data_IF_069296329633
#
_entry.id   IF_069296329633
#
_cell.length_a   1.000
_cell.length_b   1.000
_cell.length_c   1.000
_cell.angle_alpha   90.00
_cell.angle_beta   90.00
_cell.angle_gamma   90.00
#
_symmetry.space_group_name_H-M   'P 1'
#
loop_
_entity.id
_entity.type
_entity.pdbx_description
1 polymer ?
#
# COMPACT_ATOMS: atom_id res chain seq x y z
N UNK A 1 -0.18 25.12 -2.89
CA UNK A 1 -0.21 24.58 -3.96
C UNK A 1 -0.98 23.25 -4.27
N UNK A 2 -1.42 22.90 -5.29
CA UNK A 2 -2.74 21.73 -5.52
C UNK A 2 -1.96 20.34 -5.50
N UNK A 3 -2.06 19.48 -5.42
CA UNK A 3 -1.53 18.49 -5.42
C UNK A 3 -1.11 17.33 -6.36
N UNK A 4 -0.12 17.69 -7.13
CA UNK A 4 -0.21 16.83 -8.79
C UNK A 4 -0.95 15.76 -8.67
N UNK A 5 -1.90 15.03 -9.55
CA UNK A 5 -2.72 13.79 -9.83
C UNK A 5 -1.38 13.20 -10.30
N UNK A 6 -2.19 12.07 -9.36
CA UNK A 6 -1.21 10.47 -9.36
C UNK A 6 -1.41 10.20 -10.85
N UNK A 7 0.23 9.87 -11.44
CA UNK A 7 -0.02 9.01 -12.53
C UNK A 7 0.03 7.34 -12.24
N UNK A 8 -0.96 6.73 -12.68
CA UNK A 8 -1.15 5.35 -12.67
C UNK A 8 -1.37 4.59 -13.43
N UNK A 9 -0.70 4.54 -14.31
CA UNK A 9 -0.76 3.80 -15.90
C UNK A 9 -1.12 2.48 -15.53
N UNK A 10 -1.96 1.80 -16.14
CA UNK A 10 -2.59 0.10 -16.23
C UNK A 10 -0.95 -0.95 -16.48
N UNK A 11 -1.15 -1.85 -16.61
CA UNK A 11 0.49 -2.79 -16.55
C UNK A 11 1.41 -3.00 -15.14
N UNK A 12 1.18 -1.88 -14.53
CA UNK A 12 2.42 -2.14 -13.35
C UNK A 12 1.92 -2.65 -12.62
N UNK A 13 2.57 -2.99 -11.52
CA UNK A 13 2.10 -3.47 -10.53
C UNK A 13 2.55 -2.68 -8.83
N UNK A 14 1.00 -2.45 -8.16
CA UNK A 14 1.52 -1.25 -7.72
C UNK A 14 1.18 -1.63 -5.77
N UNK A 15 2.17 -1.37 -5.06
CA UNK A 15 1.63 -1.35 -3.34
C UNK A 15 0.78 -0.58 -3.17
N UNK A 16 0.00 -0.91 -2.26
CA UNK A 16 -1.19 0.14 -1.99
C UNK A 16 -1.42 0.33 -1.13
N UNK A 17 -1.12 1.22 0.23
CA UNK A 17 -1.44 1.47 1.66
C UNK A 17 -2.26 3.03 2.20
N UNK A 18 -3.29 2.67 2.67
CA UNK A 18 -3.52 3.45 4.04
C UNK A 18 -3.71 3.67 5.78
N UNK A 19 -3.59 4.31 6.47
CA UNK A 19 -3.57 3.97 7.52
C UNK A 19 -4.79 5.08 8.44
N UNK A 20 -5.36 4.83 9.36
CA UNK A 20 -5.65 5.36 10.08
C UNK A 20 -5.43 6.73 10.68
N UNK A 21 -6.22 8.08 10.68
CA UNK A 21 -6.11 9.02 11.02
C UNK A 21 -5.82 8.99 12.90
N UNK A 22 -4.52 9.48 13.32
CA UNK A 22 -4.39 9.24 14.47
C UNK A 22 -3.86 8.02 15.23
N UNK A 23 -4.41 7.77 16.54
CA UNK A 23 -4.13 6.47 17.22
C UNK A 23 -5.69 5.52 16.71
N UNK A 24 -5.91 5.92 15.84
CA UNK A 24 -7.77 4.84 15.43
C UNK A 24 -7.39 3.78 14.96
N UNK A 25 -8.02 2.57 15.35
CA UNK A 25 -8.14 1.18 14.87
C UNK A 25 -9.17 1.32 13.85
N UNK A 26 -8.77 0.87 12.83
CA UNK A 26 -10.04 0.40 11.74
C UNK A 26 -10.43 -0.63 12.10
N UNK A 27 -9.98 -0.98 12.50
CA UNK A 27 -10.32 -3.08 13.05
C UNK A 27 -10.47 -3.13 14.00
N UNK A 28 -11.89 -3.24 14.60
CA UNK A 28 -11.84 -3.52 16.88
C UNK A 28 -12.16 -4.56 16.29
N UNK A 29 -12.72 -5.25 15.73
CA UNK A 29 -13.83 -6.27 15.58
C UNK A 29 -13.89 -7.46 14.38
N UNK A 30 -14.36 -8.40 14.33
CA UNK A 30 -14.12 -9.41 12.96
C UNK A 30 -15.33 -8.72 12.00
N UNK A 31 -16.32 -8.17 12.88
CA UNK A 31 -17.40 -7.25 11.39
C UNK A 31 -16.56 -6.19 10.63
N UNK A 32 -15.34 -5.55 11.56
CA UNK A 32 -15.34 -4.44 10.39
C UNK A 32 -14.03 -4.48 9.57
N UNK A 33 -13.00 -6.03 9.88
CA UNK A 33 -12.56 -6.86 9.10
C UNK A 33 -13.45 -6.72 7.38
N UNK A 34 -14.88 -8.15 8.17
CA UNK A 34 -15.66 -8.79 7.10
C UNK A 34 -16.27 -7.17 6.32
N UNK A 35 -16.41 -6.49 6.61
CA UNK A 35 -17.08 -5.29 5.92
C UNK A 35 -15.70 -4.67 5.22
N UNK A 36 -14.94 -4.71 5.52
CA UNK A 36 -13.96 -4.01 4.30
C UNK A 36 -13.58 -5.06 3.01
N UNK A 37 -13.47 -6.68 3.73
CA UNK A 37 -13.92 -7.24 2.62
C UNK A 37 -14.42 -7.37 1.63
N UNK A 38 -15.51 -6.96 2.02
CA UNK A 38 -16.99 -7.00 1.20
C UNK A 38 -16.83 -5.35 0.38
N UNK A 39 -16.14 -4.64 0.89
CA UNK A 39 -16.31 -3.50 0.01
C UNK A 39 -14.88 -3.55 -0.71
N UNK A 40 -13.78 -4.38 -0.91
CA UNK A 40 -13.00 -5.00 -1.43
C UNK A 40 -13.49 -5.79 -2.52
N UNK A 41 -14.15 -6.29 -2.35
CA UNK A 41 -15.18 -7.65 -3.21
C UNK A 41 -16.11 -6.81 -4.83
N UNK A 42 -16.92 -5.98 -3.54
CA UNK A 42 -17.65 -4.88 -4.86
C UNK A 42 -16.56 -3.69 -5.56
N UNK A 43 -15.47 -3.55 -4.93
CA UNK A 43 -14.73 -2.71 -6.10
C UNK A 43 -14.38 -3.28 -7.07
N UNK A 44 -13.86 -4.55 -7.04
CA UNK A 44 -13.40 -5.62 -7.22
C UNK A 44 -14.68 -5.77 -8.94
N UNK A 45 -16.04 -5.61 -8.56
CA UNK A 45 -17.23 -5.81 -9.65
C UNK A 45 -17.24 -4.76 -9.80
N UNK A 46 -16.95 -3.64 -9.99
CA UNK A 46 -17.30 -2.19 -10.29
C UNK A 46 -16.29 -1.59 -11.35
N UNK A 47 -14.80 -1.92 -10.92
CA UNK A 47 -13.72 -1.53 -11.40
C UNK A 47 -12.74 -2.94 -12.04
N UNK A 48 -12.42 -3.45 -12.99
CA UNK A 48 -11.41 -4.54 -13.38
C UNK A 48 -10.13 -4.21 -12.45
N UNK A 49 -9.92 -5.13 -11.68
CA UNK A 49 -8.53 -5.19 -10.53
C UNK A 49 -8.27 -6.49 -10.40
N UNK A 50 -7.06 -6.76 -10.75
CA UNK A 50 -6.12 -7.43 -10.41
C UNK A 50 -5.49 -7.33 -9.03
N UNK A 51 -6.21 -8.37 -7.87
CA UNK A 51 -5.61 -8.06 -6.40
C UNK A 51 -4.63 -9.31 -6.45
N UNK A 52 -3.58 -8.86 -5.92
CA UNK A 52 -2.71 -9.94 -5.98
C UNK A 52 -2.23 -10.24 -4.70
N UNK A 53 -2.01 -9.38 -3.95
CA UNK A 53 -2.50 -9.70 -2.34
C UNK A 53 -2.91 -8.96 -1.76
N UNK A 54 -3.42 -8.92 -0.38
CA UNK A 54 -3.43 -7.97 0.64
C UNK A 54 -3.11 -8.54 2.59
N UNK A 55 -3.20 -7.33 3.11
CA UNK A 55 -3.07 -7.68 4.77
C UNK A 55 -3.89 -6.55 5.32
N UNK A 56 -4.73 -6.92 6.02
CA UNK A 56 -5.58 -5.92 7.24
C UNK A 56 -4.66 -5.91 8.46
N UNK A 57 -4.32 -4.71 8.61
CA UNK A 57 -4.29 -4.64 10.30
C UNK A 57 -4.87 -3.83 10.63
N UNK A 58 -4.93 -3.78 12.30
CA UNK A 58 -5.53 -2.93 12.94
C UNK A 58 -6.03 -1.38 13.03
N UNK A 59 -4.96 -0.65 12.45
CA UNK A 59 -5.13 0.21 11.90
C UNK A 59 -4.89 0.85 10.80
N UNK A 60 -4.24 0.01 9.53
CA UNK A 60 -4.03 0.08 8.60
C UNK A 60 -3.88 -1.28 7.39
N UNK A 61 -3.71 -1.00 6.43
CA UNK A 61 -4.35 -1.85 5.42
C UNK A 61 -2.76 -1.91 4.25
N UNK A 62 -2.77 -3.11 3.74
CA UNK A 62 -1.86 -3.30 2.28
C UNK A 62 -2.83 -3.86 1.17
N UNK A 63 -2.79 -3.72 0.14
CA UNK A 63 -2.83 -4.36 -0.95
C UNK A 63 -1.38 -4.28 -2.10
N UNK A 64 -1.69 -5.37 -2.77
CA UNK A 64 -0.77 -5.32 -3.70
C UNK A 64 -2.11 -5.19 -5.44
N UNK A 65 -2.09 -4.30 -6.23
CA UNK A 65 -2.70 -4.15 -7.40
C UNK A 65 -2.30 -4.33 -8.61
N UNK A 66 -2.99 -4.79 -9.65
CA UNK A 66 -2.57 -4.48 -10.69
C UNK A 66 -3.17 -3.89 -11.94
N UNK A 67 -3.53 -2.63 -11.67
CA UNK A 67 -4.44 -2.63 -12.98
C UNK A 67 -4.31 -2.95 -14.24
N UNK A 68 -5.12 -2.82 -15.12
CA UNK A 68 -5.35 -3.28 -16.63
C UNK A 68 -5.22 -2.07 -17.25
N UNK A 69 -5.64 -0.58 -17.13
CA UNK A 69 -5.59 0.44 -17.68
C UNK A 69 -5.40 1.86 -16.78
N UNK A 70 -4.99 2.71 -17.88
CA UNK A 70 -4.63 3.71 -16.44
C UNK A 70 -6.15 4.81 -16.58
N UNK A 71 -6.01 5.00 -15.18
CA UNK A 71 -6.95 5.69 -14.22
C UNK A 71 -7.70 4.01 -13.20
N UNK A 72 -7.37 2.91 -13.78
CA UNK A 72 -8.10 2.27 -13.28
C UNK A 72 -7.84 2.23 -11.28
N UNK A 73 -6.27 2.31 -11.09
CA UNK A 73 -6.52 2.10 -10.18
C UNK A 73 -6.65 3.12 -8.74
N UNK A 74 -6.54 4.83 -9.86
CA UNK A 74 -7.12 6.07 -8.61
C UNK A 74 -8.28 6.05 -8.88
N UNK A 75 -9.42 5.47 -9.87
CA UNK A 75 -10.82 4.99 -9.49
C UNK A 75 -11.17 4.16 -8.38
N UNK A 76 -10.95 2.85 -8.37
CA UNK A 76 -10.79 1.75 -7.99
C UNK A 76 -10.78 2.51 -5.92
N UNK A 77 -9.19 2.21 -6.20
CA UNK A 77 -8.86 3.29 -4.57
C UNK A 77 -10.11 4.07 -4.10
N UNK A 78 -10.50 5.27 -4.93
CA UNK A 78 -11.18 6.25 -4.84
C UNK A 78 -12.68 5.68 -4.54
N UNK A 79 -13.68 4.56 -5.35
CA UNK A 79 -14.46 4.36 -4.73
C UNK A 79 -14.95 3.55 -3.41
N UNK A 80 -13.02 2.48 -3.31
CA UNK A 80 -12.77 1.94 -2.16
C UNK A 80 -12.83 2.63 -0.62
N UNK A 81 -11.84 3.49 -1.01
CA UNK A 81 -11.70 4.24 0.22
C UNK A 81 -13.10 5.07 0.83
N UNK A 82 -13.41 5.73 -0.07
CA UNK A 82 -15.21 6.44 0.19
C UNK A 82 -16.08 5.68 0.53
N UNK A 83 -16.23 4.26 -0.28
CA UNK A 83 -17.40 3.86 0.71
C UNK A 83 -16.92 2.98 2.06
N UNK A 84 -15.88 2.38 2.60
CA UNK A 84 -15.32 2.12 3.38
C UNK A 84 -15.73 3.26 4.32
N UNK A 85 -14.97 4.34 4.06
CA UNK A 85 -14.93 5.62 4.99
C UNK A 85 -16.66 5.92 5.15
N UNK A 86 -17.52 5.87 4.62
CA UNK A 86 -18.88 5.92 4.40
C UNK A 86 -19.60 5.00 5.57
N UNK A 87 -19.49 3.71 5.21
CA UNK A 87 -20.07 2.18 6.02
C UNK A 87 -19.05 2.46 7.37
N UNK A 88 -18.03 2.55 7.52
CA UNK A 88 -17.30 2.51 8.78
C UNK A 88 -17.59 3.49 9.60
N UNK A 89 -18.09 5.11 9.36
CA UNK A 89 -18.75 5.59 10.09
C UNK A 89 -20.01 5.47 10.25
N UNK A 90 -20.74 5.31 9.55
CA UNK A 90 -22.35 4.98 9.82
C UNK A 90 -21.92 3.59 11.12
N UNK A 91 -21.55 2.51 11.16
CA UNK A 91 -21.23 1.53 11.94
C UNK A 91 -20.54 2.05 13.40
N UNK A 92 -20.45 2.84 13.20
CA UNK A 92 -19.06 3.44 14.64
C UNK A 92 -19.95 4.64 14.83
N UNK A 93 -21.15 5.11 14.76
CA UNK A 93 -21.63 6.12 14.82
C UNK A 93 -20.69 7.77 14.85
N UNK A 94 -19.66 7.90 13.77
CA UNK A 94 -18.99 8.67 13.40
C UNK A 94 -19.08 9.31 12.47
N UNK A 95 -20.45 9.64 11.93
CA UNK A 95 -20.68 11.32 11.12
C UNK A 95 -20.57 12.22 11.82
N UNK A 96 -19.92 12.61 11.02
CA UNK A 96 -19.53 13.99 11.28
C UNK A 96 -18.17 14.43 11.73
N UNK A 97 -17.48 13.52 12.40
CA UNK A 97 -15.95 13.36 12.91
C UNK A 97 -15.20 13.18 11.76
N UNK A 98 -14.19 14.21 11.89
CA UNK A 98 -12.80 14.00 10.91
C UNK A 98 -12.51 13.14 9.93
N UNK A 99 -11.26 13.31 9.58
CA UNK A 99 -11.18 12.07 8.77
C UNK A 99 -11.05 10.94 9.56
N UNK A 100 -11.19 9.90 8.11
CA UNK A 100 -10.81 8.31 8.89
C UNK A 100 -9.49 7.90 8.65
N UNK A 101 -8.95 8.06 7.20
CA UNK A 101 -7.89 8.00 6.82
C UNK A 101 -7.09 9.17 7.25
N UNK A 102 -5.37 9.16 7.36
CA UNK A 102 -4.69 10.17 7.57
C UNK A 102 -5.08 10.62 6.52
N UNK A 103 -5.11 10.97 5.18
CA UNK A 103 -4.97 11.58 3.75
C UNK A 103 -5.33 10.34 2.79
N UNK A 104 -4.68 10.58 1.58
CA UNK A 104 -5.01 9.90 0.40
C UNK A 104 -3.97 8.87 0.24
N UNK A 105 -4.31 7.94 0.15
CA UNK A 105 -3.60 6.54 0.17
C UNK A 105 -2.12 6.60 -0.76
N UNK A 106 -1.22 5.96 -0.08
CA UNK A 106 0.27 5.54 -0.93
C UNK A 106 0.31 4.52 -1.33
N UNK A 107 1.33 5.24 -2.45
CA UNK A 107 1.32 3.92 -3.52
C UNK A 107 2.22 4.09 -4.17
N UNK A 108 3.32 2.83 -4.60
CA UNK A 108 4.47 3.03 -5.23
C UNK A 108 4.25 2.01 -6.61
N UNK A 109 4.74 2.18 -7.31
CA UNK A 109 4.86 0.29 -8.84
C UNK A 109 5.89 0.04 -8.28
N UNK A 110 6.16 -1.11 -8.49
CA UNK A 110 6.87 -2.41 -8.50
C UNK A 110 7.32 -3.26 -9.41
N UNK A 111 8.87 -3.02 -9.83
CA UNK A 111 9.40 -4.29 -10.67
C UNK A 111 8.41 -5.41 -10.46
N UNK A 112 8.34 -6.19 -12.01
CA UNK A 112 7.60 -7.28 -11.60
C UNK A 112 8.60 -8.79 -11.63
N UNK A 113 9.60 -8.96 -10.62
CA UNK A 113 10.73 -9.81 -10.52
C UNK A 113 10.97 -9.90 -9.04
N UNK A 114 11.92 -10.03 -8.51
CA UNK A 114 12.33 -10.41 -7.32
C UNK A 114 12.25 -9.59 -6.24
N UNK A 115 11.88 -8.33 -6.59
CA UNK A 115 11.46 -6.98 -6.11
C UNK A 115 9.83 -7.13 -5.41
N UNK A 116 9.16 -7.89 -6.65
CA UNK A 116 8.30 -7.96 -6.48
C UNK A 116 7.16 -8.89 -5.27
N UNK A 117 8.23 -10.35 -5.68
CA UNK A 117 8.20 -11.27 -4.19
C UNK A 117 8.45 -10.93 -2.91
N UNK A 118 9.83 -9.63 -2.63
CA UNK A 118 9.79 -9.04 -1.66
C UNK A 118 8.62 -8.67 -1.37
N UNK A 119 7.94 -7.76 -1.49
CA UNK A 119 6.72 -6.70 -1.25
C UNK A 119 6.01 -7.78 -0.98
N UNK A 120 5.33 -8.83 -2.04
CA UNK A 120 3.78 -10.06 -1.32
C UNK A 120 4.66 -10.39 0.01
N UNK A 121 5.91 -10.93 0.12
CA UNK A 121 6.63 -11.59 0.98
C UNK A 121 6.29 -10.84 2.84
N UNK A 122 6.25 -9.20 2.50
CA UNK A 122 6.52 -7.98 3.41
C UNK A 122 4.98 -7.86 3.51
N UNK A 123 3.88 -8.15 2.85
CA UNK A 123 3.17 -7.70 2.95
C UNK A 123 2.00 -8.59 3.70
N UNK A 124 2.61 -10.05 3.24
CA UNK A 124 1.60 -11.14 3.89
C UNK A 124 2.91 -11.24 5.32
N UNK A 125 3.97 -10.67 5.94
CA UNK A 125 4.60 -10.99 6.93
C UNK A 125 4.18 -10.18 7.71
N UNK A 126 3.20 -9.12 7.55
CA UNK A 126 2.87 -8.03 8.64
C UNK A 126 2.19 -8.11 9.86
N UNK A 127 1.44 -9.23 9.82
CA UNK A 127 0.72 -9.76 11.21
C UNK A 127 1.98 -10.39 11.92
N UNK A 128 2.96 -11.48 11.75
CA UNK A 128 3.84 -11.74 12.13
C UNK A 128 4.91 -11.03 12.72
N UNK A 129 5.25 -9.81 11.52
CA UNK A 129 6.26 -8.84 12.47
C UNK A 129 5.83 -7.69 13.51
N UNK A 130 4.23 -7.71 13.55
CA UNK A 130 3.57 -7.29 14.43
C UNK A 130 3.22 -8.16 15.65
N UNK A 131 4.02 -9.21 15.73
CA UNK A 131 3.38 -10.16 17.10
C UNK A 131 2.06 -10.16 17.28
N UNK A 132 0.71 -10.30 16.30
CA UNK A 132 -0.30 -10.44 16.27
C UNK A 132 -0.56 -12.11 16.46
N UNK A 133 0.36 -13.03 15.30
CA UNK A 133 0.47 -14.17 14.90
C UNK A 133 1.89 -14.73 14.75
N UNK A 134 1.87 -15.92 15.19
CA UNK A 134 2.76 -16.88 15.09
C UNK A 134 3.73 -17.15 13.73
N UNK A 135 2.94 -17.41 12.45
CA UNK A 135 2.75 -17.57 11.18
C UNK A 135 1.59 -17.26 10.47
N UNK A 136 2.00 -16.70 9.50
CA UNK A 136 1.12 -15.80 8.30
C UNK A 136 -0.22 -16.01 8.04
N UNK A 137 -0.21 -17.49 7.97
CA UNK A 137 -1.10 -18.25 7.38
C UNK A 137 -2.27 -18.39 8.15
N UNK A 138 -1.58 -17.82 9.79
CA UNK A 138 -2.55 -18.05 11.09
C UNK A 138 -3.46 -16.41 11.15
N UNK A 139 -3.22 -15.69 10.29
CA UNK A 139 -3.60 -13.98 10.31
C UNK A 139 -4.52 -14.20 8.89
N UNK A 140 -6.18 -14.48 9.79
CA UNK A 140 -7.19 -14.89 9.12
C UNK A 140 -7.73 -13.29 7.86
N UNK A 141 -7.78 -12.09 8.10
CA UNK A 141 -7.68 -11.15 7.10
C UNK A 141 -6.36 -10.67 6.49
N UNK A 142 -5.59 -11.63 6.05
CA UNK A 142 -4.99 -11.43 4.64
C UNK A 142 -4.94 -12.65 3.68
N UNK A 143 -4.53 -12.21 2.56
CA UNK A 143 -4.52 -13.06 1.12
C UNK A 143 -3.63 -14.65 1.87
N UNK A 144 -2.67 -14.50 2.61
CA UNK A 144 -1.74 -15.90 2.99
C UNK A 144 -2.63 -16.93 3.53
N UNK A 145 -3.91 -16.48 4.29
CA UNK A 145 -4.64 -17.18 4.69
C UNK A 145 -5.94 -17.69 3.94
N UNK A 146 -6.29 -16.67 3.08
CA UNK A 146 -7.35 -17.04 2.04
C UNK A 146 -6.52 -18.12 0.92
N UNK A 147 -5.12 -18.02 0.87
CA UNK A 147 -4.39 -19.00 -0.40
C UNK A 147 -4.57 -20.17 0.71
N UNK A 148 -4.57 -20.53 1.70
CA UNK A 148 -4.76 -21.94 2.14
C UNK A 148 -6.03 -22.78 2.40
N UNK A 149 -7.04 -21.81 2.39
CA UNK A 149 -8.35 -22.33 2.75
C UNK A 149 -9.19 -22.25 1.34
N UNK A 150 -9.81 -23.40 0.52
CA UNK A 150 -10.14 -23.67 -0.06
C UNK A 150 -11.62 -23.29 -0.77
N UNK A 151 -12.34 -23.11 0.44
CA UNK A 151 -13.48 -22.75 0.79
C UNK A 151 -13.85 -21.45 1.00
N UNK A 152 -12.50 -20.09 1.31
CA UNK A 152 -12.47 -19.13 2.02
C UNK A 152 -13.53 -18.36 0.44
N UNK A 153 -14.76 -17.66 1.09
CA UNK A 153 -15.28 -16.64 0.75
C UNK A 153 -14.77 -15.36 -0.69
N UNK A 154 -13.30 -14.50 -0.13
CA UNK A 154 -12.17 -14.17 -0.77
C UNK A 154 -11.69 -14.51 -1.41
N UNK A 155 -11.27 -16.14 -1.82
CA UNK A 155 -10.77 -16.76 -3.04
C UNK A 155 -10.90 -16.22 -4.36
N UNK A 156 -12.08 -16.06 -4.79
CA UNK A 156 -11.97 -15.31 -6.13
C UNK A 156 -11.70 -13.57 -6.43
N UNK A 157 -11.72 -13.23 -5.21
CA UNK A 157 -11.11 -11.82 -5.35
C UNK A 157 -9.59 -12.05 -5.70
N UNK A 158 -9.18 -13.45 -5.28
CA UNK A 158 -7.02 -13.19 -5.48
C UNK A 158 -7.26 -13.62 -7.02
N UNK A 159 -6.08 -12.85 -7.66
CA UNK A 159 -5.68 -13.42 -8.88
C UNK A 159 -4.21 -13.55 -8.75
N UNK A 160 -3.83 -14.31 -9.91
CA UNK A 160 -2.65 -14.80 -10.41
C UNK A 160 -1.52 -14.13 -10.32
N UNK A 161 -0.47 -14.42 -9.67
CA UNK A 161 0.71 -13.59 -10.09
C UNK A 161 1.39 -13.54 -11.09
N UNK A 162 1.89 -12.32 -11.61
CA UNK A 162 2.91 -12.02 -13.47
C UNK A 162 3.83 -13.20 -13.31
N UNK A 163 4.12 -14.02 -12.05
CA UNK A 163 5.35 -14.45 -11.99
C UNK A 163 4.76 -16.15 -11.34
N UNK A 164 5.78 -17.53 -11.45
CA UNK A 164 5.41 -18.46 -10.66
C UNK A 164 6.11 -17.83 -9.15
N UNK A 165 4.12 -18.54 -8.60
CA UNK A 165 4.86 -18.59 -6.92
C UNK A 165 5.62 -19.34 -6.41
N UNK A 166 6.94 -19.21 -5.98
CA UNK A 166 7.21 -20.65 -5.22
C UNK A 166 7.54 -21.46 -4.21
N UNK A 167 7.42 -22.43 -4.81
CA UNK A 167 6.86 -24.01 -3.83
C UNK A 167 6.85 -23.85 -2.51
N UNK A 168 7.93 -23.29 -2.19
CA UNK A 168 8.07 -23.30 -0.60
C UNK A 168 8.01 -21.65 0.18
N UNK A 169 7.03 -20.51 -0.79
CA UNK A 169 6.35 -19.44 -0.40
C UNK A 169 6.38 -19.30 1.38
N UNK A 170 5.27 -20.50 1.62
CA UNK A 170 4.63 -20.03 3.27
C UNK A 170 5.94 -20.05 4.14
N UNK A 171 7.13 -20.98 4.10
CA UNK A 171 8.31 -20.95 4.93
C UNK A 171 8.91 -19.50 4.48
N UNK A 172 9.08 -19.38 3.18
CA UNK A 172 10.00 -18.13 3.10
C UNK A 172 9.17 -16.42 3.34
N UNK A 173 7.97 -16.38 3.37
CA UNK A 173 7.11 -15.53 4.54
C UNK A 173 7.02 -15.73 6.12
N UNK A 174 6.94 -16.94 6.57
CA UNK A 174 7.84 -17.55 8.29
C UNK A 174 8.81 -17.12 8.66
N UNK A 175 10.16 -17.27 7.44
CA UNK A 175 11.31 -16.77 7.85
C UNK A 175 11.81 -15.12 8.08
N UNK A 176 12.85 -14.78 8.77
CA UNK A 176 13.48 -13.42 9.08
C UNK A 176 13.82 -13.40 7.47
N UNK A 177 13.51 -11.98 7.14
CA UNK A 177 13.57 -11.58 5.57
C UNK A 177 14.92 -10.60 5.64
N UNK A 178 15.69 -10.37 4.68
CA UNK A 178 16.66 -9.39 4.38
C UNK A 178 16.34 -8.27 5.02
N UNK A 179 17.13 -7.53 5.83
CA UNK A 179 16.93 -5.97 6.50
C UNK A 179 16.40 -5.27 5.39
N UNK A 180 17.62 -5.50 4.34
CA UNK A 180 17.89 -4.50 3.34
C UNK A 180 16.18 -4.15 2.20
N UNK A 181 16.25 -5.64 2.11
CA UNK A 181 14.69 -5.40 1.38
C UNK A 181 13.96 -4.83 2.10
N UNK A 182 13.28 -4.75 3.30
CA UNK A 182 12.59 -4.13 4.29
C UNK A 182 12.85 -2.61 4.51
N UNK A 183 14.45 -1.98 4.77
CA UNK A 183 14.59 -0.96 4.08
C UNK A 183 14.16 -0.25 2.94
N UNK A 184 14.68 -1.02 1.85
CA UNK A 184 14.37 -0.62 0.65
C UNK A 184 12.57 -0.22 0.35
N UNK A 185 11.91 -1.27 0.86
CA UNK A 185 10.30 -1.34 1.09
C UNK A 185 10.01 -0.04 2.12
N UNK A 186 10.02 -0.12 2.85
CA UNK A 186 10.37 1.44 4.11
C UNK A 186 10.19 2.37 3.34
N UNK A 187 11.40 3.11 2.65
CA UNK A 187 11.73 3.74 1.53
C UNK A 187 10.86 4.09 0.67
N UNK A 188 10.19 3.14 -0.42
CA UNK A 188 9.22 3.40 -1.24
C UNK A 188 7.85 3.92 -0.70
N UNK A 189 7.70 3.08 0.74
CA UNK A 189 6.02 3.33 1.29
C UNK A 189 6.21 5.32 1.87
N UNK A 190 7.68 5.71 1.80
CA UNK A 190 7.40 7.17 2.83
C UNK A 190 7.21 7.80 1.37
N UNK A 191 8.14 7.46 0.69
CA UNK A 191 8.26 8.34 -0.81
C UNK A 191 7.82 8.01 -2.04
N UNK A 192 6.67 7.36 -1.76
CA UNK A 192 6.40 6.64 -3.13
C UNK A 192 6.89 6.50 -3.90
N UNK A 193 8.05 6.13 -4.17
CA UNK A 193 9.35 6.16 -4.99
C UNK A 193 8.97 4.41 -5.11
N UNK A 194 9.12 4.35 -6.69
CA UNK A 194 9.49 2.86 -7.06
C UNK A 194 10.49 2.11 -7.13
N UNK A 195 9.88 0.85 -6.57
CA UNK A 195 10.81 -0.22 -6.38
C UNK A 195 11.00 -1.68 -7.36
N UNK A 196 12.49 -1.40 -7.32
CA UNK A 196 12.72 -2.40 -8.58
C UNK A 196 14.48 -2.11 -8.73
N UNK A 197 15.26 -2.50 -9.67
CA UNK A 197 16.28 -2.32 -9.77
C UNK A 197 17.32 -0.83 -10.39
N UNK A 198 18.07 -0.08 -10.05
CA UNK A 198 18.19 1.21 -10.19
C UNK A 198 17.91 1.51 -11.57
N UNK A 199 18.11 1.13 -12.88
CA UNK A 199 17.80 1.62 -13.94
C UNK A 199 16.15 1.81 -14.04
N UNK A 200 15.28 0.48 -13.68
CA UNK A 200 14.06 0.76 -13.73
C UNK A 200 13.73 1.65 -13.02
N UNK A 201 13.61 1.90 -11.62
CA UNK A 201 13.29 2.98 -10.62
C UNK A 201 13.80 4.25 -11.32
N UNK A 202 14.85 4.48 -11.93
CA UNK A 202 15.01 5.95 -12.48
C UNK A 202 14.45 5.87 -14.60
N UNK A 203 13.99 5.14 -14.68
CA UNK A 203 12.72 4.71 -16.10
C UNK A 203 11.82 5.10 -15.45
N UNK A 204 11.37 4.94 -14.14
CA UNK A 204 10.00 4.67 -13.35
C UNK A 204 9.67 5.85 -13.56
N UNK A 205 10.61 6.57 -12.66
CA UNK A 205 10.48 7.78 -12.04
C UNK A 205 10.38 8.93 -12.93
N UNK A 206 11.08 8.85 -14.01
CA UNK A 206 11.12 10.07 -15.13
C UNK A 206 9.36 9.58 -15.69
N UNK A 207 9.26 8.30 -16.19
CA UNK A 207 7.66 8.04 -16.98
C UNK A 207 6.68 8.47 -15.95
N UNK A 208 6.70 8.68 -14.41
CA UNK A 208 5.89 8.73 -13.66
C UNK A 208 5.86 10.05 -12.75
N UNK A 209 6.17 10.80 -13.72
CA UNK A 209 7.27 11.82 -12.96
C UNK A 209 7.14 11.87 -11.19
N UNK A 210 8.29 11.55 -11.01
CA UNK A 210 8.06 10.76 -9.51
C UNK A 210 10.06 11.07 -9.51
N UNK A 211 10.74 12.06 -9.95
CA UNK A 211 12.13 11.84 -10.07
C UNK A 211 12.01 12.43 -8.34
N UNK A 212 11.31 13.35 -7.76
CA UNK A 212 11.16 14.27 -6.93
C UNK A 212 11.41 13.12 -5.78
N UNK A 213 10.86 12.03 -5.44
CA UNK A 213 10.94 10.60 -4.59
C UNK A 213 12.32 10.65 -4.42
N UNK A 214 12.96 10.58 -5.52
CA UNK A 214 14.34 10.16 -5.56
C UNK A 214 15.76 11.02 -4.73
N UNK A 215 15.07 11.94 -4.28
CA UNK A 215 15.98 13.37 -4.00
C UNK A 215 16.01 12.51 -2.84
N UNK A 216 17.07 12.78 -1.78
CA UNK A 216 17.30 12.96 -0.44
C UNK A 216 16.48 14.02 0.00
N UNK A 217 16.08 13.19 1.67
CA UNK A 217 15.31 14.19 2.37
C UNK A 217 16.30 15.13 3.10
N UNK A 218 16.20 16.34 3.08
CA UNK A 218 17.16 17.31 3.49
C UNK A 218 17.29 18.67 2.78
N UNK A 219 17.73 19.86 3.69
CA UNK A 219 18.53 21.26 3.24
C UNK A 219 19.81 20.71 2.13
N UNK A 220 19.82 21.02 1.23
CA UNK A 220 21.01 20.79 0.68
C UNK A 220 22.15 21.30 1.34
N UNK A 221 22.95 20.60 1.20
CA UNK A 221 24.85 20.62 1.74
C UNK A 221 24.85 22.30 1.46
N UNK A 222 25.14 23.33 2.06
CA UNK A 222 25.73 24.47 1.67
C UNK A 222 24.90 25.56 1.15
N UNK A 223 23.09 25.18 1.14
CA UNK A 223 22.31 26.58 1.82
C UNK A 223 22.24 27.26 2.94
N UNK A 224 23.61 28.10 2.52
CA UNK A 224 23.14 29.50 3.72
C UNK A 224 22.37 30.24 3.60
N UNK A 225 21.53 30.70 4.25
CA UNK A 225 20.60 32.00 3.89
C UNK A 225 21.63 32.76 3.91
N UNK A 226 21.81 34.05 2.95
CA UNK A 226 22.86 34.97 2.64
C UNK A 226 21.59 35.86 3.59
N UNK A 227 22.12 36.21 5.00
CA UNK A 227 21.26 37.15 6.07
C UNK A 227 21.75 38.65 5.00
N UNK A 228 21.70 39.13 4.33
CA UNK A 228 21.96 40.23 3.96
C UNK A 228 21.46 41.53 4.56
N UNK A 229 22.24 41.93 6.11
CA UNK A 229 22.07 43.15 6.47
C UNK A 229 21.61 43.99 5.74
N UNK A 230 20.39 44.04 5.16
CA UNK A 230 20.11 45.32 4.54
C UNK A 230 19.53 45.90 6.20
N UNK A 231 20.08 47.71 6.20
CA UNK A 231 20.75 48.54 7.24
C UNK A 231 19.04 49.12 7.60
N UNK A 232 18.67 49.31 8.63
CA UNK A 232 17.51 50.33 9.08
C UNK A 232 17.72 51.84 8.28
N UNK A 233 17.20 52.07 7.61
CA UNK A 233 16.75 53.87 7.48
C UNK A 233 15.59 54.31 7.67
N UNK A 234 15.51 54.64 8.29
CA UNK A 234 14.15 55.88 8.80
C UNK A 234 12.28 55.66 8.39
#
# INVERSE_FOLDING_TARGET
>A
MPRRARQAPGGLVYHVLNRANGKLRLFKKPEDFIAFEQVLKEACERIPMRVLDWCLMPNHWHLVLWPERDGDLTAFMRWMTLTHTQRWKHAHAAVGQGHLYQGRFKSFPIEQDSHLLAVLRYVERNPVRSKLVSGAEQWRWGSCHVRQEKAHPMRGVLSGWPMPRPANWLRTVNSVGREEDEARIQVALERNQPLGDEAWVRRMAVKLDLEHTLRSRGRQVGWRKVVTKAGKIR
#
